data_IF_468346198306
#
_entry.id   IF_468346198306
#
_cell.length_a   1.000
_cell.length_b   1.000
_cell.length_c   1.000
_cell.angle_alpha   90.00
_cell.angle_beta   90.00
_cell.angle_gamma   90.00
#
_symmetry.space_group_name_H-M   'P 1'
#
loop_
_entity.id
_entity.type
_entity.pdbx_description
1 polymer ?
#
# COMPACT_ATOMS: atom_id res chain seq x y z
N UNK A 1 -7.81 -7.60 22.87
CA UNK A 1 -7.43 -5.92 22.83
C UNK A 1 -8.34 -5.15 22.77
N UNK A 2 -8.56 -4.68 24.26
CA UNK A 2 -9.47 -3.53 24.51
C UNK A 2 -9.10 -1.94 24.09
N UNK A 3 -9.67 -2.03 23.09
CA UNK A 3 -9.41 -0.22 22.78
C UNK A 3 -10.27 0.70 23.63
N UNK A 4 -9.67 1.42 24.33
CA UNK A 4 -10.17 2.66 24.99
C UNK A 4 -10.08 3.97 23.64
N UNK A 5 -12.21 4.28 23.91
CA UNK A 5 -12.78 5.06 22.59
C UNK A 5 -12.45 6.36 23.03
N UNK A 6 -11.99 6.85 23.66
CA UNK A 6 -11.40 8.03 24.15
C UNK A 6 -10.24 8.78 23.62
N UNK A 7 -9.43 7.87 22.67
CA UNK A 7 -8.09 8.31 22.49
C UNK A 7 -8.29 8.61 20.42
N UNK A 8 -9.35 8.42 19.92
CA UNK A 8 -9.17 8.35 18.67
C UNK A 8 -10.19 9.77 18.30
N UNK A 9 -9.26 10.83 17.81
CA UNK A 9 -9.72 11.98 17.53
C UNK A 9 -10.49 12.02 16.33
N UNK A 10 -11.82 11.88 16.49
CA UNK A 10 -12.98 11.88 15.63
C UNK A 10 -13.05 12.80 14.55
N UNK A 11 -11.98 13.94 14.90
CA UNK A 11 -12.10 15.20 13.61
C UNK A 11 -11.63 14.51 12.03
N UNK A 12 -10.14 14.06 12.66
CA UNK A 12 -9.98 13.36 11.19
C UNK A 12 -10.76 12.23 10.21
N UNK A 13 -10.89 11.39 11.00
CA UNK A 13 -12.32 10.40 10.50
C UNK A 13 -13.67 10.71 9.88
N UNK A 14 -14.10 11.75 10.79
CA UNK A 14 -15.68 12.40 10.67
C UNK A 14 -15.33 13.07 9.31
N UNK A 15 -14.02 13.73 8.99
CA UNK A 15 -13.43 14.61 8.01
C UNK A 15 -13.49 13.97 6.81
N UNK A 16 -12.72 12.77 6.91
CA UNK A 16 -12.84 11.77 5.53
C UNK A 16 -14.24 11.34 5.14
N UNK A 17 -14.95 10.70 5.83
CA UNK A 17 -16.44 10.16 5.91
C UNK A 17 -17.06 11.27 5.08
N UNK A 18 -17.50 12.27 5.37
CA UNK A 18 -17.47 13.56 4.98
C UNK A 18 -17.54 14.13 3.66
N UNK A 19 -16.21 13.57 3.49
CA UNK A 19 -15.94 13.91 2.27
C UNK A 19 -16.08 13.25 0.84
N UNK A 20 -15.78 12.34 1.61
CA UNK A 20 -16.22 10.62 0.53
C UNK A 20 -17.79 10.78 0.01
N UNK A 21 -18.54 10.85 1.29
CA UNK A 21 -20.29 11.12 1.06
C UNK A 21 -20.63 12.69 -0.23
N UNK A 22 -19.52 13.40 -0.01
CA UNK A 22 -19.70 14.70 -0.52
C UNK A 22 -19.72 14.17 -2.09
N UNK A 23 -18.40 13.42 -2.24
CA UNK A 23 -17.90 13.59 -3.46
C UNK A 23 -19.18 12.07 -4.22
N UNK A 24 -19.36 11.62 -3.39
CA UNK A 24 -20.48 10.17 -3.52
C UNK A 24 -22.01 10.85 -4.71
N UNK A 25 -22.08 12.06 -3.60
CA UNK A 25 -23.36 12.68 -4.32
C UNK A 25 -23.23 13.88 -5.41
N UNK A 26 -22.07 14.15 -5.37
CA UNK A 26 -21.48 15.02 -7.00
C UNK A 26 -21.38 14.32 -8.18
N UNK A 27 -20.99 13.24 -7.89
CA UNK A 27 -20.69 11.73 -8.70
C UNK A 27 -21.98 11.31 -8.93
N UNK A 28 -23.44 11.10 -8.43
CA UNK A 28 -24.41 10.16 -8.58
C UNK A 28 -23.69 9.21 -8.43
N UNK A 29 -22.85 8.66 -7.44
CA UNK A 29 -22.56 6.89 -7.07
C UNK A 29 -23.05 7.01 -6.05
N UNK A 30 -23.35 5.36 -5.96
CA UNK A 30 -23.67 4.91 -4.24
C UNK A 30 -22.60 5.26 -3.79
N UNK A 31 -22.70 6.06 -2.40
CA UNK A 31 -21.78 6.27 -1.37
C UNK A 31 -20.84 4.91 -0.84
N UNK A 32 -21.24 3.70 -1.02
CA UNK A 32 -20.83 2.50 -0.66
C UNK A 32 -19.97 1.40 -1.59
N UNK A 33 -20.40 1.85 -3.00
CA UNK A 33 -19.19 1.67 -4.32
C UNK A 33 -18.20 2.39 -3.86
N UNK A 34 -18.18 4.15 -3.95
CA UNK A 34 -16.95 4.93 -3.25
C UNK A 34 -16.00 4.81 -2.75
N UNK A 35 -16.83 4.49 -1.28
CA UNK A 35 -16.00 4.11 -0.09
C UNK A 35 -15.67 2.86 -0.07
N UNK A 36 -15.60 1.46 -1.04
CA UNK A 36 -15.11 0.57 -1.55
C UNK A 36 -14.54 0.92 -2.64
N UNK A 37 -14.44 1.65 -3.45
CA UNK A 37 -13.40 1.59 -3.89
C UNK A 37 -12.29 2.60 -3.62
N UNK A 38 -12.47 3.84 -2.86
CA UNK A 38 -11.28 4.23 -2.39
C UNK A 38 -10.87 3.22 -1.09
N UNK A 39 -11.19 2.08 -0.12
CA UNK A 39 -10.33 1.38 0.37
C UNK A 39 -9.51 0.70 -0.47
N UNK A 40 -10.27 -0.01 -1.77
CA UNK A 40 -8.96 -1.22 -2.77
C UNK A 40 -8.08 0.11 -2.89
N UNK A 41 -8.58 1.12 -3.59
CA UNK A 41 -7.39 2.26 -3.87
C UNK A 41 -5.96 2.43 -2.79
N UNK A 42 -6.52 2.75 -1.61
CA UNK A 42 -6.00 3.15 -0.71
C UNK A 42 -5.48 2.17 -0.37
N UNK A 43 -5.58 0.50 -0.32
CA UNK A 43 -4.89 -0.68 0.66
C UNK A 43 -4.57 -1.18 -0.42
N UNK A 44 -4.65 -1.32 -1.83
CA UNK A 44 -3.75 -2.14 -3.10
C UNK A 44 -3.04 -1.05 -3.93
N UNK A 45 -3.07 -0.10 -3.87
CA UNK A 45 -2.62 0.93 -4.92
C UNK A 45 -1.39 1.32 -4.52
N UNK A 46 -0.21 0.86 -5.68
CA UNK A 46 1.37 1.18 -5.45
C UNK A 46 1.37 2.98 -5.76
N UNK A 47 2.49 3.42 -5.42
CA UNK A 47 2.96 4.60 -5.75
C UNK A 47 3.79 4.56 -7.06
N UNK A 48 3.34 4.99 -8.29
CA UNK A 48 3.92 5.57 -8.91
C UNK A 48 4.88 6.39 -9.71
N UNK A 49 4.26 7.45 -8.93
CA UNK A 49 4.70 8.59 -9.21
C UNK A 49 4.64 9.52 -7.85
N UNK A 50 5.40 10.36 -7.54
CA UNK A 50 4.90 11.69 -6.43
C UNK A 50 3.68 12.23 -6.24
N UNK A 51 3.02 12.42 -7.45
CA UNK A 51 1.10 12.20 -7.86
C UNK A 51 0.35 11.40 -8.28
N UNK A 52 1.51 10.02 -8.53
CA UNK A 52 0.12 8.86 -8.82
C UNK A 52 0.89 7.63 -8.06
N UNK A 53 -0.52 6.71 -8.10
CA UNK A 53 -1.11 5.21 -7.52
C UNK A 53 -1.38 4.53 -9.05
N UNK A 54 -0.86 3.16 -9.09
CA UNK A 54 -2.18 2.71 -9.85
C UNK A 54 -1.80 1.01 -8.95
N UNK A 55 -3.10 0.60 -9.56
CA UNK A 55 -3.58 -0.92 -9.09
C UNK A 55 -2.38 -1.73 -10.07
N UNK A 56 -1.45 -2.56 -9.75
CA UNK A 56 -1.08 -3.33 -10.41
C UNK A 56 -1.19 -4.90 -10.22
N UNK A 57 -1.92 -5.13 -11.11
CA UNK A 57 -2.34 -7.04 -10.83
C UNK A 57 -1.19 -7.79 -10.62
N UNK A 58 -1.37 -8.52 -9.78
CA UNK A 58 -0.18 -9.72 -8.79
C UNK A 58 0.44 -9.22 -8.12
N UNK A 59 0.93 -7.98 -8.65
CA UNK A 59 1.79 -7.14 -6.85
C UNK A 59 1.36 -7.05 -6.42
N UNK A 60 -0.22 -6.28 -6.22
CA UNK A 60 -1.26 -5.95 -5.36
C UNK A 60 -1.61 -7.31 -4.11
N UNK A 61 -1.29 -8.65 -4.51
CA UNK A 61 -1.69 -9.77 -3.65
C UNK A 61 -0.73 -10.28 -2.82
N UNK A 62 0.96 -9.77 -2.97
CA UNK A 62 1.91 -9.63 -2.32
C UNK A 62 1.85 -9.03 -1.03
N UNK A 63 1.81 -9.83 0.24
CA UNK A 63 1.10 -9.27 1.59
C UNK A 63 3.04 -8.62 2.25
N UNK A 64 2.67 -7.52 3.27
CA UNK A 64 3.34 -7.12 3.93
C UNK A 64 4.37 -8.00 5.29
N UNK A 65 6.09 -7.77 5.19
CA UNK A 65 6.85 -8.34 6.11
C UNK A 65 7.53 -7.10 6.67
N UNK A 66 7.67 -7.25 7.91
CA UNK A 66 8.75 -5.95 8.32
C UNK A 66 10.78 -6.81 7.85
N UNK A 67 10.27 -8.34 7.35
CA UNK A 67 11.70 -8.78 6.79
C UNK A 67 11.29 -9.36 5.51
N UNK A 68 10.47 -8.33 4.26
CA UNK A 68 10.63 -9.19 2.75
C UNK A 68 11.53 -9.59 2.51
N UNK A 69 10.63 -10.25 1.52
CA UNK A 69 11.87 -11.55 0.81
C UNK A 69 11.80 -10.67 -0.93
N UNK A 70 10.75 -9.96 -1.15
CA UNK A 70 10.88 -9.66 -2.32
C UNK A 70 10.81 -7.83 -2.59
N UNK A 71 11.48 -7.42 -3.29
CA UNK A 71 11.27 -5.75 -3.40
C UNK A 71 10.10 -5.79 -4.99
N UNK A 72 9.52 -4.59 -4.54
CA UNK A 72 8.83 -3.92 -6.32
C UNK A 72 9.52 -3.12 -6.65
N UNK A 73 9.85 -3.22 -8.10
CA UNK A 73 10.66 -3.46 -9.29
C UNK A 73 9.65 -2.23 -10.30
N UNK A 74 9.93 -0.65 -10.66
CA UNK A 74 9.15 -0.45 -11.70
C UNK A 74 10.00 0.32 -12.75
N UNK A 75 9.69 -0.41 -14.49
CA UNK A 75 10.95 0.14 -15.45
C UNK A 75 12.62 -0.32 -14.72
N UNK A 76 12.72 -1.60 -13.79
CA UNK A 76 14.50 -2.02 -14.18
C UNK A 76 15.28 -0.60 -13.04
N UNK A 77 14.55 -0.31 -11.91
CA UNK A 77 15.65 0.27 -11.32
C UNK A 77 15.33 -0.24 -9.92
N UNK A 78 15.99 -0.89 -9.09
CA UNK A 78 15.63 -1.33 -7.43
C UNK A 78 15.55 0.39 -6.60
N UNK A 79 14.29 0.50 -5.85
CA UNK A 79 14.14 1.34 -5.35
C UNK A 79 13.25 2.75 -5.58
N UNK A 80 13.10 2.63 -7.30
CA UNK A 80 12.22 3.79 -7.36
C UNK A 80 11.04 3.73 -7.07
N UNK A 81 10.58 4.70 -6.73
CA UNK A 81 8.46 4.50 -6.82
C UNK A 81 8.17 5.60 -7.45
N UNK A 82 8.78 6.42 -8.55
CA UNK A 82 8.70 7.21 -8.93
C UNK A 82 9.59 7.71 -10.68
N UNK A 83 9.04 7.45 -11.78
CA UNK A 83 9.63 7.24 -13.37
C UNK A 83 8.85 7.46 -14.47
N UNK A 84 9.43 7.44 -15.75
CA UNK A 84 9.31 7.50 -16.70
C UNK A 84 10.35 6.12 -17.18
N UNK A 85 9.64 5.06 -17.67
CA UNK A 85 10.36 3.94 -17.85
C UNK A 85 10.92 4.50 -19.30
N UNK A 86 12.47 3.69 -19.38
CA UNK A 86 13.31 3.63 -20.63
C UNK A 86 13.98 2.15 -20.68
N UNK A 87 13.72 1.22 -22.11
CA UNK A 87 14.60 -0.08 -22.42
C UNK A 87 15.77 0.00 -23.01
N UNK A 88 16.47 -1.41 -22.51
CA UNK A 88 17.89 -1.59 -23.01
C UNK A 88 18.04 -3.15 -22.93
N UNK A 89 17.85 -3.70 -23.60
CA UNK A 89 18.01 -5.28 -24.15
C UNK A 89 17.90 -6.35 -23.61
N UNK A 90 17.55 -7.60 -24.06
CA UNK A 90 17.38 -8.89 -24.02
C UNK A 90 17.83 -9.72 -23.19
N UNK A 91 17.18 -9.46 -21.64
CA UNK A 91 17.65 -10.15 -20.17
C UNK A 91 17.05 -9.28 -19.47
N UNK A 92 16.73 -8.10 -19.71
CA UNK A 92 15.76 -7.14 -18.96
C UNK A 92 14.11 -7.57 -19.41
N UNK A 93 13.33 -7.95 -18.66
CA UNK A 93 11.87 -8.46 -18.92
C UNK A 93 10.32 -6.42 -18.89
N UNK A 94 11.08 -5.40 -18.40
CA UNK A 94 10.47 -4.70 -18.06
C UNK A 94 10.97 -3.64 -19.30
N UNK A 95 9.71 -4.00 -19.78
CA UNK A 95 8.71 -2.77 -21.21
C UNK A 95 8.72 -1.84 -20.51
N UNK A 96 9.06 -0.43 -21.36
CA UNK A 96 8.43 1.03 -20.75
C UNK A 96 6.90 0.72 -20.42
N UNK A 97 7.06 1.23 -18.57
CA UNK A 97 5.80 1.24 -17.92
C UNK A 97 5.12 -0.29 -17.30
N UNK A 98 6.53 -1.20 -17.33
CA UNK A 98 6.08 -2.34 -16.54
C UNK A 98 6.51 -2.02 -15.15
N UNK A 99 5.37 -3.25 -14.33
CA UNK A 99 6.30 -3.02 -12.80
C UNK A 99 5.84 -4.62 -11.62
N UNK A 100 6.76 -4.73 -11.19
CA UNK A 100 6.63 -6.24 -10.85
C UNK A 100 7.57 -6.39 -8.97
N UNK A 101 7.36 -7.63 -9.34
CA UNK A 101 8.34 -8.08 -7.85
C UNK A 101 9.47 -8.91 -8.09
N UNK A 102 10.59 -8.73 -7.59
CA UNK A 102 11.69 -9.40 -7.79
C UNK A 102 12.42 -10.02 -6.27
N UNK A 103 12.38 -11.03 -6.34
CA UNK A 103 12.68 -11.65 -4.89
C UNK A 103 14.29 -11.34 -4.66
N UNK A 104 14.45 -10.97 -3.49
CA UNK A 104 15.88 -10.73 -2.55
C UNK A 104 16.97 -11.30 -2.78
N UNK A 105 16.44 -12.69 -2.65
CA UNK A 105 17.43 -14.50 -2.62
C UNK A 105 16.34 -15.41 -3.17
N UNK A 106 17.02 -16.23 -3.53
CA UNK A 106 15.90 -17.87 -3.81
C UNK A 106 15.07 -18.17 -2.65
N UNK A 107 14.04 -17.87 -3.77
CA UNK A 107 12.83 -18.48 -2.67
C UNK A 107 12.63 -20.28 -2.53
N UNK A 108 11.68 -21.22 -1.76
CA UNK A 108 11.78 -22.21 -1.60
C UNK A 108 10.34 -22.53 -1.76
N UNK A 109 9.77 -23.71 -3.22
CA UNK A 109 8.54 -23.99 -3.35
C UNK A 109 7.33 -23.47 -1.83
N UNK A 110 6.37 -23.15 -2.18
CA UNK A 110 5.36 -22.98 -1.11
C UNK A 110 5.88 -21.52 -0.09
N UNK A 111 7.12 -21.05 -0.63
CA UNK A 111 7.30 -19.39 0.22
C UNK A 111 6.72 -18.77 0.12
N UNK A 112 5.51 -18.01 1.00
CA UNK A 112 5.06 -16.90 0.14
C UNK A 112 6.32 -15.48 0.25
N UNK A 113 5.85 -15.10 -0.95
CA UNK A 113 6.49 -13.74 -1.37
C UNK A 113 5.93 -12.70 -0.88
N UNK A 114 6.60 -11.32 -0.25
CA UNK A 114 6.51 -11.03 0.99
C UNK A 114 7.36 -9.53 0.79
N UNK A 115 6.56 -8.53 0.66
CA UNK A 115 6.98 -7.04 0.44
C UNK A 115 7.13 -6.35 1.70
N UNK A 116 7.96 -4.99 0.91
CA UNK A 116 7.56 -4.21 2.78
C UNK A 116 6.67 -3.11 1.83
N UNK A 117 5.37 -2.95 2.40
CA UNK A 117 4.33 -1.67 2.39
C UNK A 117 4.77 -0.19 2.86
N UNK A 118 5.82 -0.04 3.92
CA UNK A 118 6.59 0.83 4.34
C UNK A 118 7.25 0.62 6.04
N UNK A 119 7.75 1.29 6.46
CA UNK A 119 7.93 1.35 7.96
C UNK A 119 7.10 2.66 8.83
N UNK A 120 5.70 1.66 8.44
CA UNK A 120 4.62 2.26 9.45
C UNK A 120 4.36 1.41 10.62
N UNK A 121 3.76 2.35 12.00
CA UNK A 121 3.01 1.93 13.04
C UNK A 121 1.77 0.72 13.00
N UNK A 122 2.10 0.28 14.12
CA UNK A 122 0.46 -0.67 13.86
C UNK A 122 -0.62 0.10 13.78
N UNK A 123 -0.76 1.33 14.34
CA UNK A 123 -2.55 2.32 14.09
C UNK A 123 -2.45 2.57 12.43
N UNK A 124 -1.36 2.65 11.78
CA UNK A 124 -1.54 3.01 10.72
C UNK A 124 -1.67 2.01 9.68
N UNK A 125 -1.09 0.70 9.65
CA UNK A 125 -1.29 -1.01 9.22
C UNK A 125 -2.96 -0.94 9.51
N UNK A 126 -3.25 -0.67 10.85
CA UNK A 126 -4.46 -1.14 10.93
C UNK A 126 -5.97 -0.40 10.31
N UNK A 127 -5.64 1.15 10.12
CA UNK A 127 -6.08 1.61 9.38
C UNK A 127 -6.21 1.90 7.72
N UNK A 128 -5.12 1.76 7.55
CA UNK A 128 -4.58 1.59 5.86
C UNK A 128 -4.88 0.48 5.29
N UNK A 129 -4.26 -1.00 6.00
CA UNK A 129 -4.28 -2.35 5.85
C UNK A 129 -5.32 -3.89 6.46
N UNK A 130 -6.14 -2.88 7.24
CA UNK A 130 -6.88 -3.98 8.03
C UNK A 130 -5.84 -5.23 9.11
N UNK A 131 -4.72 -5.00 9.10
CA UNK A 131 -4.04 -5.98 10.21
C UNK A 131 -2.86 -5.28 11.40
N UNK A 132 -2.55 -6.09 12.10
CA UNK A 132 -0.91 -5.39 12.93
C UNK A 132 -0.28 -6.44 13.19
N UNK A 133 1.72 -5.99 13.31
CA UNK A 133 2.28 -6.84 13.30
C UNK A 133 1.79 -7.32 14.96
N UNK A 134 1.41 -6.33 15.57
CA UNK A 134 1.66 -6.09 17.40
C UNK A 134 3.32 -5.91 17.72
N UNK A 135 3.21 -6.36 18.84
CA UNK A 135 5.07 -6.52 20.03
C UNK A 135 6.01 -6.65 18.73
N UNK A 136 5.75 -7.34 17.76
CA UNK A 136 6.97 -7.46 16.46
C UNK A 136 6.87 -6.43 15.76
N UNK A 137 5.87 -5.54 15.87
CA UNK A 137 6.21 -4.26 14.82
C UNK A 137 7.44 -3.42 15.34
N UNK A 138 8.34 -3.52 14.52
CA UNK A 138 10.03 -2.62 14.74
C UNK A 138 9.60 -0.81 14.58
N UNK A 139 8.43 -0.61 13.82
CA UNK A 139 7.87 0.73 13.98
C UNK A 139 6.98 1.35 15.24
N UNK A 140 6.93 0.35 15.99
CA UNK A 140 5.80 0.34 17.37
C UNK A 140 4.41 0.40 16.70
N UNK A 141 3.65 0.89 17.53
CA UNK A 141 1.97 0.94 18.16
C UNK A 141 1.58 2.24 17.26
N UNK A 142 2.15 3.77 17.44
CA UNK A 142 1.49 4.84 17.48
C UNK A 142 2.17 5.36 16.33
N UNK A 143 1.33 6.25 15.01
CA UNK A 143 1.95 7.06 14.49
C UNK A 143 2.44 8.68 15.32
N UNK A 144 3.77 9.37 15.23
CA UNK A 144 4.45 9.85 16.03
C UNK A 144 3.47 11.31 15.45
N UNK A 145 2.99 11.73 16.44
CA UNK A 145 2.41 13.45 15.82
C UNK A 145 3.65 14.09 15.46
N UNK A 146 4.20 14.52 14.88
CA UNK A 146 5.46 15.96 14.30
C UNK A 146 4.25 17.33 14.74
#
# INVERSE_FOLDING_TARGET
>A
VFWSPSRLSSGPFQARRRSLRSAAERLGIDPERLTWAHALVSTRAVGASINACALIPGVDLANHSSTPNADLVVAGEPGIRTGRATVTTYRKVWEHGSAGLVAKRDLVAGEAVRISYGSYPNQRLLLDYGFSLGSANPAGDLEETS
#
